data_IF_440888980657
#
_entry.id   IF_440888980657
#
_cell.length_a   1.000
_cell.length_b   1.000
_cell.length_c   1.000
_cell.angle_alpha   90.00
_cell.angle_beta   90.00
_cell.angle_gamma   90.00
#
_symmetry.space_group_name_H-M   'P 1'
#
loop_
_entity.id
_entity.type
_entity.pdbx_description
1 polymer ?
#
# COMPACT_ATOMS: atom_id res chain seq x y z
N UNK A 1 -11.72 37.72 -28.02
CA UNK A 1 -11.07 36.53 -28.40
C UNK A 1 -12.87 35.80 -27.31
N UNK A 2 -13.34 34.72 -28.28
CA UNK A 2 -14.51 34.59 -28.40
C UNK A 2 -14.73 33.23 -27.10
N UNK A 3 -15.58 33.25 -26.59
CA UNK A 3 -16.08 32.28 -25.48
C UNK A 3 -15.71 30.58 -26.50
N UNK A 4 -16.07 30.79 -27.36
CA UNK A 4 -16.32 28.90 -28.19
C UNK A 4 -14.68 29.26 -28.50
N UNK A 5 -13.58 29.65 -28.70
CA UNK A 5 -12.24 29.55 -28.93
C UNK A 5 -12.22 28.89 -27.69
N UNK A 6 -11.99 29.70 -26.40
CA UNK A 6 -11.39 29.23 -25.11
C UNK A 6 -12.02 28.01 -24.90
N UNK A 7 -13.80 27.47 -25.27
CA UNK A 7 -14.13 25.93 -24.61
C UNK A 7 -13.33 25.11 -25.85
N UNK A 8 -13.45 25.08 -27.17
CA UNK A 8 -12.57 24.53 -27.85
C UNK A 8 -11.21 24.42 -27.53
N UNK A 9 -10.32 25.42 -26.96
CA UNK A 9 -8.94 25.27 -26.90
C UNK A 9 -8.87 24.42 -24.95
N UNK A 10 -9.59 24.35 -24.32
CA UNK A 10 -10.32 23.99 -23.17
C UNK A 10 -10.38 22.27 -23.42
N UNK A 11 -11.33 21.92 -24.38
CA UNK A 11 -11.36 20.54 -24.88
C UNK A 11 -10.46 19.98 -25.58
N UNK A 12 -9.15 20.73 -26.28
CA UNK A 12 -8.75 20.31 -26.68
C UNK A 12 -7.64 19.74 -25.77
N UNK A 13 -7.02 20.37 -25.17
CA UNK A 13 -6.22 20.46 -23.83
C UNK A 13 -6.59 19.15 -23.04
N UNK A 14 -8.33 18.59 -22.65
CA UNK A 14 -8.83 17.81 -22.12
C UNK A 14 -8.76 16.60 -22.46
N UNK A 15 -8.31 16.80 -24.35
CA UNK A 15 -8.70 15.82 -25.34
C UNK A 15 -7.23 14.58 -25.15
N UNK A 16 -6.46 14.82 -24.51
CA UNK A 16 -5.39 13.68 -24.38
C UNK A 16 -5.58 13.02 -22.91
N UNK A 17 -6.74 12.93 -22.14
CA UNK A 17 -6.59 12.44 -20.78
C UNK A 17 -6.12 13.89 -19.92
N UNK A 18 -7.17 13.75 -19.19
CA UNK A 18 -6.76 14.57 -18.06
C UNK A 18 -4.94 14.34 -17.16
N UNK A 19 -4.21 14.81 -17.63
CA UNK A 19 -2.80 14.88 -16.91
C UNK A 19 -2.56 14.10 -15.81
N UNK A 20 -4.02 15.26 -14.99
CA UNK A 20 -3.58 14.57 -13.82
C UNK A 20 -3.54 12.63 -13.29
N UNK A 21 -5.17 12.40 -14.32
CA UNK A 21 -5.01 10.91 -14.62
C UNK A 21 -3.95 9.78 -14.84
N UNK A 22 -2.77 10.67 -15.90
CA UNK A 22 -2.03 9.89 -16.59
C UNK A 22 -1.09 10.23 -15.35
N UNK A 23 -0.61 11.09 -14.41
CA UNK A 23 0.24 11.15 -13.52
C UNK A 23 -0.26 10.61 -12.09
N UNK A 24 -1.26 10.14 -11.90
CA UNK A 24 -1.91 9.36 -10.86
C UNK A 24 -1.76 7.94 -11.52
N UNK A 25 -2.00 7.55 -12.53
CA UNK A 25 -1.43 6.52 -13.04
C UNK A 25 0.28 5.84 -12.57
N UNK A 26 0.74 6.73 -13.53
CA UNK A 26 2.20 6.88 -13.25
C UNK A 26 2.67 6.52 -11.88
N UNK A 27 2.02 7.41 -11.12
CA UNK A 27 2.23 7.58 -9.60
C UNK A 27 2.30 6.39 -8.63
N UNK A 28 0.69 5.39 -9.42
CA UNK A 28 0.33 4.22 -8.65
C UNK A 28 1.44 3.12 -9.14
N UNK A 29 2.19 3.36 -10.31
CA UNK A 29 2.93 2.27 -11.09
C UNK A 29 4.51 2.57 -10.19
N UNK A 30 5.06 3.68 -10.24
CA UNK A 30 6.12 4.32 -8.94
C UNK A 30 5.79 3.73 -7.79
N UNK A 31 4.73 3.81 -7.13
CA UNK A 31 4.60 3.70 -5.65
C UNK A 31 4.35 2.22 -5.47
N UNK A 32 5.50 1.18 -5.36
CA UNK A 32 5.62 0.18 -5.48
C UNK A 32 7.01 -0.32 -4.43
N UNK A 33 6.63 -0.66 -3.15
CA UNK A 33 7.27 -0.76 -1.93
C UNK A 33 7.47 -2.89 -1.89
N UNK A 34 7.11 -3.27 -3.63
CA UNK A 34 6.54 -4.89 -3.70
C UNK A 34 8.11 -4.90 -3.28
N UNK A 35 9.36 -5.14 -3.52
CA UNK A 35 10.36 -5.58 -2.99
C UNK A 35 10.85 -5.54 -1.84
N UNK A 36 10.55 -4.72 -0.86
CA UNK A 36 10.74 -4.62 0.51
C UNK A 36 9.50 -5.59 1.09
N UNK A 37 8.53 -5.81 0.83
CA UNK A 37 7.28 -6.56 0.98
C UNK A 37 7.95 -7.60 0.96
N UNK A 38 8.37 -8.14 -0.15
CA UNK A 38 8.59 -9.55 -0.58
C UNK A 38 10.09 -10.22 0.47
N UNK A 39 10.78 -9.10 0.20
CA UNK A 39 12.14 -9.01 1.64
C UNK A 39 11.77 -9.78 2.79
N UNK A 40 10.85 -8.61 3.56
CA UNK A 40 10.11 -8.87 4.90
C UNK A 40 8.98 -10.02 4.84
N UNK A 41 8.31 -10.65 3.30
CA UNK A 41 7.73 -11.77 3.73
C UNK A 41 8.47 -13.08 3.56
N UNK A 42 9.57 -13.23 3.15
CA UNK A 42 10.92 -14.17 3.35
C UNK A 42 11.09 -14.26 4.35
N UNK A 43 11.30 -13.06 5.02
CA UNK A 43 12.18 -12.86 6.91
C UNK A 43 11.09 -13.42 7.36
N UNK A 44 9.37 -12.93 7.46
CA UNK A 44 8.19 -13.92 8.21
C UNK A 44 8.52 -15.37 8.17
N UNK A 45 9.06 -15.86 6.61
CA UNK A 45 8.79 -17.07 6.78
C UNK A 45 9.84 -17.68 7.27
N UNK A 46 11.13 -17.07 7.27
CA UNK A 46 11.99 -17.91 7.92
C UNK A 46 11.77 -17.49 9.17
N UNK A 47 11.73 -16.81 9.88
CA UNK A 47 11.01 -16.60 11.23
C UNK A 47 9.98 -17.17 11.63
N UNK A 48 9.30 -17.97 11.06
CA UNK A 48 8.12 -19.07 11.60
C UNK A 48 8.81 -20.24 11.18
N UNK A 49 9.93 -20.75 10.49
CA UNK A 49 10.35 -22.05 10.55
C UNK A 49 11.70 -22.07 11.65
N UNK A 50 11.85 -21.10 12.63
CA UNK A 50 12.34 -20.88 13.60
C UNK A 50 14.09 -20.45 13.33
N UNK A 51 14.34 -20.12 11.87
CA UNK A 51 15.83 -20.15 11.22
C UNK A 51 16.25 -18.40 11.92
N UNK A 52 15.27 -17.31 11.91
CA UNK A 52 15.63 -15.77 12.58
C UNK A 52 14.21 -15.56 13.60
N UNK A 53 14.80 -15.47 14.59
CA UNK A 53 14.12 -15.27 16.03
C UNK A 53 14.77 -14.17 16.79
N UNK A 54 13.57 -13.81 17.86
CA UNK A 54 14.13 -13.05 18.66
C UNK A 54 12.56 -12.38 19.34
N UNK A 55 12.87 -11.29 20.60
CA UNK A 55 12.21 -10.20 20.55
C UNK A 55 12.48 -8.85 20.84
N UNK A 56 11.44 -7.84 20.12
CA UNK A 56 10.95 -7.02 19.68
C UNK A 56 10.36 -6.38 21.19
N UNK A 57 11.32 -5.07 22.05
CA UNK A 57 10.64 -4.18 22.73
C UNK A 57 10.26 -2.90 22.33
N UNK A 58 9.07 -2.93 22.34
CA UNK A 58 8.00 -1.54 22.42
C UNK A 58 7.31 -0.85 23.22
N UNK A 59 7.67 0.22 23.60
CA UNK A 59 6.81 0.67 24.63
C UNK A 59 6.77 -0.12 26.22
N UNK A 60 8.12 -1.07 26.64
CA UNK A 60 8.11 -1.84 27.58
C UNK A 60 7.40 -3.06 27.77
N UNK A 61 6.67 -3.28 26.32
CA UNK A 61 6.57 -4.83 26.24
C UNK A 61 7.18 -5.82 25.07
N UNK A 62 7.23 -6.85 25.44
CA UNK A 62 7.77 -7.79 24.34
C UNK A 62 7.04 -8.72 22.89
N UNK A 63 7.58 -8.56 22.02
CA UNK A 63 6.68 -8.56 21.12
C UNK A 63 7.87 -10.05 20.35
N UNK A 64 7.03 -11.19 19.70
CA UNK A 64 7.62 -12.21 19.01
C UNK A 64 8.39 -11.05 17.62
N UNK A 65 9.62 -11.49 17.32
CA UNK A 65 9.76 -10.69 15.75
C UNK A 65 9.08 -11.33 14.94
N UNK A 66 8.86 -12.51 14.85
CA UNK A 66 7.75 -13.13 13.69
C UNK A 66 6.63 -12.44 13.94
N UNK A 67 5.88 -11.90 14.84
CA UNK A 67 4.44 -11.21 14.61
C UNK A 67 4.65 -10.23 14.19
N UNK A 68 5.76 -9.59 14.78
CA UNK A 68 6.40 -7.87 14.79
C UNK A 68 6.68 -7.89 12.91
N UNK A 69 6.88 -8.95 12.08
CA UNK A 69 6.76 -8.98 10.90
C UNK A 69 5.68 -9.10 10.16
N UNK A 70 4.95 -9.78 10.45
CA UNK A 70 3.52 -10.19 9.89
C UNK A 70 2.37 -8.74 9.93
N UNK A 71 2.77 -8.32 10.79
CA UNK A 71 2.85 -6.81 11.07
C UNK A 71 3.11 -5.75 10.45
N UNK A 72 4.42 -6.03 9.89
CA UNK A 72 4.85 -4.92 9.09
C UNK A 72 4.42 -5.36 7.47
N UNK A 73 4.12 -6.39 7.14
CA UNK A 73 3.97 -6.79 5.60
C UNK A 73 2.30 -6.47 5.85
N UNK A 74 1.39 -6.90 6.71
CA UNK A 74 -0.07 -5.99 6.59
C UNK A 74 -0.23 -4.63 6.54
N UNK A 75 0.69 -4.58 7.60
CA UNK A 75 0.73 -2.56 7.30
C UNK A 75 0.86 -2.11 5.88
N UNK A 76 2.26 -2.79 5.36
CA UNK A 76 3.09 -1.97 4.20
C UNK A 76 1.97 -2.48 2.93
N UNK A 77 1.47 -3.82 2.87
CA UNK A 77 0.61 -4.08 1.66
C UNK A 77 -0.67 -3.21 1.75
N UNK A 78 -1.03 -2.95 3.07
CA UNK A 78 -2.29 -1.96 3.34
C UNK A 78 -2.33 -0.49 2.65
N UNK A 79 -0.99 0.09 3.10
CA UNK A 79 -0.28 1.05 2.62
C UNK A 79 -0.30 1.12 1.06
N UNK A 80 0.18 0.11 0.63
CA UNK A 80 0.61 0.33 -0.84
C UNK A 80 -0.87 -0.17 -1.71
N UNK A 81 -1.45 -0.77 -1.52
CA UNK A 81 -3.01 -0.55 -1.93
C UNK A 81 -3.78 0.23 -1.55
N UNK A 82 -3.55 0.90 -0.46
CA UNK A 82 -4.59 2.15 -0.06
C UNK A 82 -3.97 3.35 -1.32
N UNK A 83 -2.79 3.49 -1.01
CA UNK A 83 -1.96 4.46 -2.32
C UNK A 83 -2.60 4.32 -3.98
N UNK A 84 -2.12 3.32 -4.02
CA UNK A 84 -3.04 2.93 -5.26
C UNK A 84 -4.55 2.93 -5.52
N UNK A 85 -5.35 2.67 -4.94
CA UNK A 85 -6.68 2.93 -4.84
C UNK A 85 -6.73 4.68 -5.15
N UNK A 86 -6.39 4.95 -3.70
CA UNK A 86 -6.51 6.62 -4.04
C UNK A 86 -6.12 7.02 -5.28
N UNK A 87 -5.33 6.95 -6.28
CA UNK A 87 -4.55 7.08 -7.30
C UNK A 87 -5.76 6.62 -8.75
N UNK A 88 -5.53 5.29 -8.53
CA UNK A 88 -6.27 4.46 -9.98
C UNK A 88 -7.90 4.45 -9.52
N UNK A 89 -8.48 4.62 -7.90
CA UNK A 89 -9.82 4.67 -7.99
C UNK A 89 -10.76 2.82 -8.19
N UNK A 90 -9.68 2.04 -8.03
CA UNK A 90 -10.45 0.58 -8.40
C UNK A 90 -10.57 0.00 -7.32
N UNK A 91 -11.92 -0.43 -7.12
CA UNK A 91 -12.74 -1.06 -6.13
C UNK A 91 -11.67 -2.30 -5.58
N UNK A 92 -11.19 -3.61 -6.36
CA UNK A 92 -10.70 -4.31 -6.01
C UNK A 92 -9.46 -4.20 -5.13
N UNK A 93 -8.50 -2.94 -5.32
CA UNK A 93 -7.36 -2.54 -4.70
C UNK A 93 -7.81 -1.98 -3.13
N UNK A 94 -9.66 -1.30 -2.96
CA UNK A 94 -9.72 -0.91 -1.55
C UNK A 94 -10.43 -2.04 -0.78
N UNK A 95 -10.78 -3.40 -1.87
CA UNK A 95 -10.72 -4.34 -1.09
C UNK A 95 -9.68 -5.57 -0.25
N UNK A 96 -8.24 -5.43 -1.49
CA UNK A 96 -7.19 -5.60 -0.62
C UNK A 96 -6.89 -5.26 -0.03
N UNK A 97 -6.33 -3.48 0.32
CA UNK A 97 -6.68 -2.29 1.47
C UNK A 97 -7.04 -3.19 2.38
N UNK A 98 -8.48 -3.23 2.44
CA UNK A 98 -9.23 -3.48 3.78
C UNK A 98 -8.79 -5.58 4.46
N UNK A 99 -8.82 -5.95 3.25
CA UNK A 99 -8.19 -7.44 3.85
C UNK A 99 -6.92 -7.42 4.36
N UNK A 100 -6.09 -6.41 4.01
CA UNK A 100 -4.44 -6.77 4.78
C UNK A 100 -4.85 -5.80 5.89
N UNK A 101 -5.53 -4.59 6.25
CA UNK A 101 -5.62 -3.95 7.23
C UNK A 101 -6.50 -4.86 8.03
N UNK A 102 -7.35 -5.56 7.80
CA UNK A 102 -8.16 -6.46 8.84
C UNK A 102 -6.97 -7.59 9.47
N UNK A 103 -6.00 -7.56 8.40
CA UNK A 103 -5.20 -8.80 9.14
C UNK A 103 -4.03 -8.31 9.89
N UNK A 104 -3.71 -6.66 9.48
CA UNK A 104 -3.14 -6.17 10.51
C UNK A 104 -3.92 -5.73 12.26
N UNK A 105 -4.97 -5.75 12.14
CA UNK A 105 -5.46 -5.74 12.97
C UNK A 105 -5.40 -6.93 14.18
N UNK A 106 -5.50 -8.03 12.91
CA UNK A 106 -5.78 -9.34 13.53
C UNK A 106 -3.91 -10.06 14.47
N UNK A 107 -2.87 -9.57 13.84
CA UNK A 107 -1.62 -9.59 13.71
C UNK A 107 -1.71 -8.64 15.69
N UNK A 108 -1.99 -7.33 15.83
CA UNK A 108 -2.48 -6.14 16.71
C UNK A 108 -2.82 -6.55 17.95
N UNK A 109 -4.02 -7.73 17.57
CA UNK A 109 -4.86 -8.59 18.86
C UNK A 109 -4.12 -9.83 19.05
N UNK A 110 -3.39 -10.23 18.39
CA UNK A 110 -2.16 -11.23 18.86
C UNK A 110 -1.33 -11.01 19.48
N UNK A 111 -1.09 -9.31 20.22
CA UNK A 111 0.10 -8.84 20.73
C UNK A 111 -0.80 -8.53 22.47
N UNK A 112 -2.02 -8.14 22.69
CA UNK A 112 -2.58 -7.85 23.91
C UNK A 112 -2.53 -8.68 24.26
#
# INVERSE_FOLDING_TARGET
>A
MDKEDILLKSRNDNRKGDEREVQNRTNAELFSYGIVVVILFVTALLANAGVVGGEIFINGKPFLFKDFLWLLNFLGLSCEFGAKFYFSRKIWQLLLCLSFAGGALGALGAFS
#
